data_IF_740718478828
#
_entry.id   IF_740718478828
#
_cell.length_a   1.000
_cell.length_b   1.000
_cell.length_c   1.000
_cell.angle_alpha   90.00
_cell.angle_beta   90.00
_cell.angle_gamma   90.00
#
_symmetry.space_group_name_H-M   'P 1'
#
loop_
_entity.id
_entity.type
_entity.pdbx_description
1 polymer ?
#
# COMPACT_ATOMS: atom_id res chain seq x y z
N UNK A 1 5.49 -4.00 -6.99
CA UNK A 1 4.34 -2.87 -6.31
C UNK A 1 4.55 -1.75 -5.24
N UNK A 2 5.08 -2.27 -4.29
CA UNK A 2 5.87 -1.61 -2.91
C UNK A 2 6.39 -0.52 -3.08
N UNK A 3 7.66 -1.38 -3.41
CA UNK A 3 8.99 -0.24 -3.43
C UNK A 3 8.96 0.59 -4.80
N UNK A 4 7.97 0.28 -5.67
CA UNK A 4 8.12 1.63 -6.28
C UNK A 4 6.82 2.74 -6.05
N UNK A 5 6.19 1.78 -5.54
CA UNK A 5 5.02 3.18 -4.45
C UNK A 5 6.01 4.02 -3.02
N UNK A 6 6.35 3.12 -2.72
CA UNK A 6 6.93 4.08 -1.53
C UNK A 6 8.32 4.89 -1.99
N UNK A 7 9.02 4.16 -3.17
CA UNK A 7 10.34 5.14 -3.88
C UNK A 7 8.92 7.00 -4.55
N UNK A 8 8.24 6.49 -5.02
CA UNK A 8 7.17 7.50 -5.45
C UNK A 8 6.67 8.59 -3.79
N UNK A 9 6.19 8.00 -3.18
CA UNK A 9 5.45 8.72 -1.90
C UNK A 9 6.86 9.05 -1.28
N UNK A 10 7.66 8.75 -0.94
CA UNK A 10 8.95 9.11 -0.34
C UNK A 10 9.30 10.81 -0.69
N UNK A 11 9.51 10.53 -2.41
CA UNK A 11 9.85 11.92 -3.02
C UNK A 11 8.96 12.79 -3.10
N UNK A 12 7.40 12.72 -2.86
CA UNK A 12 6.27 12.91 -2.70
C UNK A 12 5.86 13.28 -4.31
N UNK A 13 6.37 12.40 -5.28
CA UNK A 13 5.73 12.90 -6.31
C UNK A 13 5.08 12.54 -6.76
N UNK A 14 3.88 12.96 -7.48
CA UNK A 14 2.58 13.86 -7.61
C UNK A 14 1.59 13.41 -6.22
N UNK A 15 1.98 13.22 -5.08
CA UNK A 15 1.39 13.68 -4.29
C UNK A 15 0.27 15.27 -4.03
N UNK A 16 1.02 15.53 -5.16
CA UNK A 16 0.40 17.28 -4.69
C UNK A 16 -0.81 17.30 -5.32
N UNK A 17 -1.07 16.45 -6.75
CA UNK A 17 -2.55 16.28 -7.27
C UNK A 17 -3.88 15.57 -6.63
N UNK A 18 -3.40 14.84 -5.33
CA UNK A 18 -4.46 14.04 -4.63
C UNK A 18 -4.32 14.74 -3.51
N UNK A 19 -3.43 15.41 -2.58
CA UNK A 19 -3.80 16.11 -1.26
C UNK A 19 -4.73 17.35 -1.12
N UNK A 20 -5.19 17.39 -2.37
CA UNK A 20 -6.23 18.62 -2.61
C UNK A 20 -7.43 18.55 -1.95
N UNK A 21 -7.70 16.63 -1.81
CA UNK A 21 -8.88 15.74 -1.17
C UNK A 21 -8.86 14.94 -1.06
N UNK A 22 -7.43 14.54 -0.16
CA UNK A 22 -7.42 13.14 0.20
C UNK A 22 -6.17 13.41 1.39
N UNK A 23 -6.51 13.11 3.21
CA UNK A 23 -5.41 13.51 3.51
C UNK A 23 -4.18 12.73 3.32
N UNK A 24 -3.14 12.98 3.72
CA UNK A 24 -1.68 12.07 3.26
C UNK A 24 -2.06 11.15 4.05
N UNK A 25 -2.89 11.43 5.23
CA UNK A 25 -2.63 9.50 6.06
C UNK A 25 -3.56 8.40 5.41
N UNK A 26 -3.95 9.12 4.61
CA UNK A 26 -4.78 7.69 3.66
C UNK A 26 -3.85 7.05 3.14
N UNK A 27 -2.70 7.49 2.75
CA UNK A 27 -1.83 6.64 1.55
C UNK A 27 -1.26 5.66 2.85
N UNK A 28 -1.06 6.19 3.61
CA UNK A 28 -0.37 5.53 4.50
C UNK A 28 -1.24 3.88 5.07
N UNK A 29 -2.61 4.26 5.70
CA UNK A 29 -3.72 4.01 6.00
C UNK A 29 -3.62 2.82 4.68
N UNK A 30 -4.09 2.90 3.59
CA UNK A 30 -3.90 2.08 2.40
C UNK A 30 -3.26 1.32 1.88
N UNK A 31 -1.98 1.62 2.13
CA UNK A 31 -0.78 0.75 1.97
C UNK A 31 -0.86 0.07 2.70
N UNK A 32 -0.80 -0.35 4.35
CA UNK A 32 -0.79 -0.72 5.33
C UNK A 32 -1.97 -1.72 5.36
N UNK A 33 -3.06 -1.68 4.75
CA UNK A 33 -4.35 -2.46 4.23
C UNK A 33 -4.16 -3.36 3.13
N UNK A 34 -2.98 -3.00 2.55
CA UNK A 34 -2.81 -3.75 1.30
C UNK A 34 -1.83 -4.88 1.97
N UNK A 35 -0.95 -4.32 2.67
CA UNK A 35 -0.06 -5.66 3.37
C UNK A 35 -0.44 -6.35 3.97
N UNK A 36 -1.47 -6.19 4.47
CA UNK A 36 -2.57 -7.14 5.29
C UNK A 36 -3.21 -8.19 4.40
N UNK A 37 -3.55 -7.50 3.74
CA UNK A 37 -4.39 -8.33 2.67
C UNK A 37 -3.30 -9.34 1.95
N UNK A 38 -2.62 -9.01 1.76
CA UNK A 38 -1.35 -9.75 0.90
C UNK A 38 -1.02 -10.89 2.17
N UNK A 39 -0.38 -10.40 3.29
CA UNK A 39 -0.26 -11.22 4.40
C UNK A 39 -1.63 -12.40 4.53
N UNK A 40 -2.36 -12.44 4.37
CA UNK A 40 -3.67 -12.93 4.33
C UNK A 40 -3.79 -14.10 3.15
N UNK A 41 -3.31 -13.56 2.02
CA UNK A 41 -3.24 -14.30 0.94
C UNK A 41 -2.38 -15.17 0.89
N UNK A 42 -1.04 -14.94 1.90
CA UNK A 42 0.02 -15.90 1.82
C UNK A 42 -0.39 -16.72 2.68
N UNK A 43 -0.95 -16.29 3.50
CA UNK A 43 -0.94 -17.53 5.09
C UNK A 43 -2.23 -18.85 4.39
N UNK A 44 -3.31 -17.94 3.58
CA UNK A 44 -4.50 -19.20 3.23
C UNK A 44 -3.84 -19.69 2.10
N UNK A 45 -2.65 -19.38 1.36
CA UNK A 45 -1.82 -20.06 0.02
C UNK A 45 -1.25 -21.35 1.17
N UNK A 46 -0.52 -20.71 1.98
CA UNK A 46 0.31 -21.57 2.92
C UNK A 46 -0.90 -23.00 3.25
N UNK A 47 -2.07 -22.44 4.21
CA UNK A 47 -2.92 -23.08 4.58
C UNK A 47 -3.34 -24.74 3.53
N UNK A 48 -3.61 -24.16 2.63
CA UNK A 48 -4.39 -24.71 1.25
C UNK A 48 -3.17 -26.09 0.52
N UNK A 49 -2.23 -25.88 0.83
CA UNK A 49 -1.10 -26.83 0.45
C UNK A 49 -1.05 -26.59 -1.14
N UNK A 50 0.55 -27.14 -2.00
CA UNK A 50 0.74 -26.94 -3.75
C UNK A 50 -0.05 -28.04 -4.19
#
# INVERSE_FOLDING_TARGET
MRTRFSRLYARKANVHHYVKYVDRDVFREAAEALDEVIAEYERVRADVGP
#
